data_IF_579599341856
#
_entry.id   IF_579599341856
#
_cell.length_a   1.000
_cell.length_b   1.000
_cell.length_c   1.000
_cell.angle_alpha   90.00
_cell.angle_beta   90.00
_cell.angle_gamma   90.00
#
_symmetry.space_group_name_H-M   'P 1'
#
loop_
_entity.id
_entity.type
_entity.pdbx_description
1 polymer ?
#
# COMPACT_ATOMS: atom_id res chain seq x y z
N UNK A 1 -11.32 -16.20 11.90
CA UNK A 1 -11.69 -15.48 10.28
C UNK A 1 -12.31 -13.76 10.68
N UNK A 2 -13.73 -13.57 11.45
CA UNK A 2 -14.10 -12.78 11.84
C UNK A 2 -12.99 -11.15 13.13
N UNK A 3 -12.19 -11.74 13.41
CA UNK A 3 -11.50 -10.99 14.33
C UNK A 3 -10.11 -10.11 13.23
N UNK A 4 -10.02 -10.69 11.97
CA UNK A 4 -8.62 -9.88 11.21
C UNK A 4 -9.45 -9.05 9.88
N UNK A 5 -10.91 -9.49 9.93
CA UNK A 5 -11.68 -8.90 8.91
C UNK A 5 -12.04 -7.64 10.00
N UNK A 6 -12.95 -7.50 10.82
CA UNK A 6 -13.09 -6.54 12.00
C UNK A 6 -11.62 -5.39 12.26
N UNK A 7 -10.71 -6.05 12.36
CA UNK A 7 -9.31 -5.60 12.45
C UNK A 7 -8.89 -4.29 11.35
N UNK A 8 -9.07 -4.96 9.89
CA UNK A 8 -8.91 -4.11 8.95
C UNK A 8 -10.48 -3.14 8.35
N UNK A 9 -11.49 -3.65 8.88
CA UNK A 9 -12.77 -2.78 9.19
C UNK A 9 -12.30 -1.35 9.96
N UNK A 10 -11.71 -1.58 10.98
CA UNK A 10 -11.19 -0.77 12.40
C UNK A 10 -9.99 0.22 11.66
N UNK A 11 -8.89 -0.28 11.23
CA UNK A 11 -7.82 0.34 10.65
C UNK A 11 -7.93 1.45 9.49
N UNK A 12 -8.73 1.20 8.80
CA UNK A 12 -9.49 2.32 7.91
C UNK A 12 -10.72 3.15 7.93
N UNK A 13 -10.98 2.70 9.03
CA UNK A 13 -12.61 4.02 9.91
C UNK A 13 -11.96 5.08 10.00
N UNK A 14 -12.81 5.99 10.40
CA UNK A 14 -12.93 7.39 10.28
C UNK A 14 -11.84 7.43 11.40
N UNK A 15 -11.95 7.07 12.58
CA UNK A 15 -11.49 6.74 14.20
C UNK A 15 -10.36 6.43 14.00
N UNK A 16 -9.33 6.40 13.69
CA UNK A 16 -7.75 5.81 14.22
C UNK A 16 -7.75 5.89 16.13
N UNK A 17 -8.24 4.94 16.43
CA UNK A 17 -8.17 5.04 18.27
C UNK A 17 -6.73 4.60 18.82
N UNK A 18 -6.27 5.17 20.08
CA UNK A 18 -5.13 4.46 20.53
C UNK A 18 -4.95 2.93 20.48
N UNK A 19 -6.16 2.37 20.42
CA UNK A 19 -6.10 1.00 20.49
C UNK A 19 -5.80 0.37 19.40
N UNK A 20 -6.52 1.17 18.08
CA UNK A 20 -5.32 0.43 16.89
C UNK A 20 -3.93 0.31 17.35
N UNK A 21 -3.47 2.11 17.37
CA UNK A 21 -2.15 1.51 17.03
C UNK A 21 -1.24 0.54 18.21
N UNK A 22 -2.10 0.30 19.07
CA UNK A 22 -1.95 -0.57 20.66
C UNK A 22 -2.12 -2.13 19.47
N UNK A 23 -3.00 -2.13 18.88
CA UNK A 23 -2.93 -3.32 18.26
C UNK A 23 -1.76 -3.51 17.31
N UNK A 24 -1.73 -2.58 16.52
CA UNK A 24 -0.44 -3.11 15.11
C UNK A 24 0.44 -2.52 15.58
N UNK A 25 1.41 -2.16 16.70
CA UNK A 25 2.71 -1.84 17.60
C UNK A 25 3.22 -3.11 18.63
N UNK A 26 2.11 -4.09 19.16
CA UNK A 26 1.67 -4.79 20.42
C UNK A 26 1.59 -5.86 20.37
N UNK A 27 0.88 -6.66 18.98
CA UNK A 27 0.65 -7.53 18.44
C UNK A 27 1.48 -8.14 17.17
N UNK A 28 2.93 -8.99 17.79
CA UNK A 28 3.66 -9.50 17.25
C UNK A 28 2.66 -11.00 16.30
N UNK A 29 1.57 -11.57 16.33
CA UNK A 29 0.76 -12.66 15.83
C UNK A 29 -0.14 -11.46 14.87
N UNK A 30 -0.18 -10.16 14.68
CA UNK A 30 -1.20 -9.71 13.54
C UNK A 30 -0.80 -9.92 12.19
N UNK A 31 -1.57 -11.36 11.72
CA UNK A 31 -1.02 -10.68 10.10
C UNK A 31 -1.81 -9.24 9.49
N UNK A 32 -0.91 -8.50 9.23
CA UNK A 32 -1.08 -6.76 8.79
C UNK A 32 -1.06 -7.25 7.00
N UNK A 33 -1.02 -8.38 6.34
CA UNK A 33 -1.23 -8.42 4.38
C UNK A 33 -2.27 -9.62 4.62
N UNK A 34 -3.46 -9.23 5.97
CA UNK A 34 -4.77 -9.95 5.43
C UNK A 34 -5.37 -9.33 4.77
N UNK A 35 -6.35 -9.84 4.14
CA UNK A 35 -7.11 -8.95 3.11
C UNK A 35 -8.34 -8.88 2.88
N UNK A 36 -9.09 -7.77 2.16
CA UNK A 36 -10.72 -8.00 2.76
C UNK A 36 -11.70 -8.57 1.61
N UNK A 37 -12.70 -8.29 1.32
CA UNK A 37 -13.38 -9.24 0.31
C UNK A 37 -13.26 -8.60 -0.52
N UNK A 38 -12.72 -7.22 -1.14
CA UNK A 38 -12.22 -6.98 -1.98
C UNK A 38 -10.65 -7.68 -2.57
N UNK A 39 -9.79 -8.47 -1.91
CA UNK A 39 -9.13 -8.97 -1.72
C UNK A 39 -7.79 -7.53 -1.50
N UNK A 40 -8.12 -6.64 -0.80
CA UNK A 40 -6.96 -5.51 -0.15
C UNK A 40 -7.04 -6.02 1.13
N UNK A 41 -5.14 -5.52 1.04
CA UNK A 41 -4.99 -5.42 2.79
C UNK A 41 -5.36 -4.09 3.48
N UNK A 42 -4.60 -4.21 4.45
CA UNK A 42 -4.81 -2.67 5.39
C UNK A 42 -4.15 -1.87 4.46
N UNK A 43 -3.02 -1.60 4.25
CA UNK A 43 -2.11 -0.92 3.69
C UNK A 43 -2.76 0.35 2.21
N UNK A 44 -2.96 -0.69 1.69
CA UNK A 44 -3.87 -0.20 -0.01
C UNK A 44 -5.11 0.25 1.01
N UNK A 45 -6.29 -0.02 1.50
CA UNK A 45 -6.94 0.82 2.42
C UNK A 45 -6.34 2.14 3.05
N UNK A 46 -5.58 1.52 3.71
CA UNK A 46 -5.30 3.00 4.45
C UNK A 46 -4.81 4.15 3.24
N UNK A 47 -4.07 4.14 2.62
CA UNK A 47 -3.90 4.85 0.96
C UNK A 47 -4.62 5.33 0.41
N UNK A 48 -6.19 4.27 -0.08
CA UNK A 48 -7.46 4.76 -0.69
C UNK A 48 -8.14 6.10 0.08
N UNK A 49 -7.89 5.88 1.45
CA UNK A 49 -8.81 6.64 2.06
C UNK A 49 -7.73 7.59 2.56
N UNK A 50 -6.61 7.80 2.33
CA UNK A 50 -5.82 9.07 2.52
C UNK A 50 -5.49 9.39 3.83
N UNK A 51 -5.27 7.93 4.54
CA UNK A 51 -5.07 8.12 6.33
C UNK A 51 -3.55 8.04 6.53
N UNK A 52 -2.61 9.32 6.63
CA UNK A 52 -1.03 9.56 6.66
C UNK A 52 -0.47 8.53 7.59
N UNK A 53 -1.47 8.78 8.55
CA UNK A 53 -0.84 8.29 10.02
C UNK A 53 -0.54 6.64 10.29
N UNK A 54 -1.94 5.94 9.59
CA UNK A 54 -2.55 4.49 9.87
C UNK A 54 -0.98 4.27 8.85
N UNK A 55 -1.00 4.54 7.77
CA UNK A 55 -0.12 4.32 6.36
C UNK A 55 1.66 4.15 7.36
N UNK A 56 2.02 5.36 8.08
CA UNK A 56 3.37 5.60 8.56
C UNK A 56 3.16 4.26 9.76
N UNK A 57 2.27 3.95 10.57
CA UNK A 57 2.30 2.79 11.67
C UNK A 57 2.37 1.53 10.70
N UNK A 58 1.48 1.57 9.94
CA UNK A 58 1.89 0.06 9.04
C UNK A 58 3.20 -0.62 8.52
N UNK A 59 3.62 1.17 7.78
CA UNK A 59 5.37 0.77 7.08
C UNK A 59 6.16 0.70 8.45
N UNK A 60 5.99 0.59 9.81
CA UNK A 60 7.24 0.09 10.81
C UNK A 60 7.21 -1.25 10.72
N UNK A 61 6.57 -2.24 9.88
CA UNK A 61 5.83 -3.50 9.56
C UNK A 61 7.25 -4.09 9.28
N UNK A 62 7.74 -5.12 9.11
CA UNK A 62 8.99 -5.43 7.71
C UNK A 62 8.50 -6.50 6.87
N UNK A 63 7.84 -7.06 6.84
CA UNK A 63 6.87 -7.75 6.17
C UNK A 63 5.20 -7.47 5.42
N UNK A 64 5.11 -6.07 5.06
CA UNK A 64 4.37 -5.79 4.35
C UNK A 64 4.47 -6.73 2.67
N UNK A 65 3.13 -6.64 2.54
CA UNK A 65 2.85 -6.65 0.64
C UNK A 65 2.10 -5.34 0.50
N UNK A 66 2.08 -6.03 -1.17
CA UNK A 66 1.64 -4.89 -1.83
C UNK A 66 1.54 -3.32 -1.80
N UNK A 67 2.86 -3.37 -0.95
CA UNK A 67 3.62 -1.48 -1.11
C UNK A 67 4.18 -0.91 -3.05
N UNK A 68 4.26 -1.63 -3.40
CA UNK A 68 4.16 -1.19 -4.56
C UNK A 68 2.72 -0.32 -5.51
N UNK A 69 1.71 -1.72 -5.29
CA UNK A 69 0.03 -1.09 -5.49
C UNK A 69 -0.26 0.25 -4.80
N UNK A 70 0.45 0.03 -3.19
CA UNK A 70 -0.31 1.37 -2.32
C UNK A 70 0.42 2.92 -2.82
N UNK A 71 1.91 2.60 -3.20
CA UNK A 71 2.34 3.37 -4.29
C UNK A 71 1.93 4.40 -5.31
N UNK A 72 1.50 3.34 -6.25
CA UNK A 72 1.03 3.84 -7.30
C UNK A 72 -0.60 4.21 -7.15
N UNK A 73 -1.60 3.92 -6.53
CA UNK A 73 -2.34 4.35 -6.00
C UNK A 73 -2.68 5.93 -5.23
N UNK A 74 -1.23 6.19 -4.64
CA UNK A 74 -0.93 7.41 -4.07
C UNK A 74 -0.83 8.15 -4.96
N UNK A 75 0.74 7.93 -5.99
CA UNK A 75 0.52 8.84 -7.05
C UNK A 75 -0.37 8.88 -7.99
N UNK A 76 -1.46 8.49 -8.47
CA UNK A 76 -2.72 8.46 -9.28
C UNK A 76 -3.71 9.24 -8.71
N UNK A 77 -3.29 9.63 -7.17
CA UNK A 77 -4.63 10.23 -6.40
C UNK A 77 -3.50 11.68 -5.83
N UNK A 78 -2.60 12.25 -6.46
CA UNK A 78 -1.86 13.03 -5.95
C UNK A 78 -1.56 13.15 -4.45
N UNK A 79 -1.79 12.23 -3.69
CA UNK A 79 -1.53 12.31 -2.64
C UNK A 79 -0.02 12.20 -1.99
N UNK A 80 0.93 13.53 -2.24
CA UNK A 80 1.79 13.68 -2.43
C UNK A 80 3.04 13.52 -0.87
N UNK A 81 2.64 13.82 0.29
CA UNK A 81 2.49 13.43 1.62
C UNK A 81 3.00 11.74 1.75
N UNK A 82 2.02 11.12 1.66
CA UNK A 82 1.67 9.83 1.46
C UNK A 82 2.85 9.02 0.65
N UNK A 83 2.62 9.43 -0.68
CA UNK A 83 3.84 8.90 -1.64
C UNK A 83 5.29 9.52 -0.84
N UNK A 84 5.87 10.52 -0.49
CA UNK A 84 7.03 10.85 0.00
C UNK A 84 7.37 9.32 1.57
N UNK A 85 6.29 9.08 2.06
CA UNK A 85 6.31 7.97 3.49
C UNK A 85 6.34 6.64 3.01
N UNK A 86 5.77 6.24 1.50
CA UNK A 86 5.98 5.01 1.09
C UNK A 86 7.40 5.31 0.24
N UNK A 87 7.97 5.71 -0.39
CA UNK A 87 9.42 5.97 -0.86
C UNK A 87 10.63 5.79 0.04
N UNK A 88 10.06 6.28 1.27
CA UNK A 88 11.08 5.98 2.54
C UNK A 88 11.09 4.78 2.96
N UNK A 89 10.04 3.90 2.72
CA UNK A 89 10.09 2.61 2.89
C UNK A 89 11.01 1.38 2.36
N UNK A 90 11.78 0.65 2.78
CA UNK A 90 13.04 -0.40 2.59
C UNK A 90 12.66 -1.05 1.29
N UNK A 91 11.19 -1.37 1.12
CA UNK A 91 11.23 -1.93 -0.06
C UNK A 91 11.24 -1.36 -1.59
N UNK A 92 11.53 0.09 -1.80
CA UNK A 92 11.97 0.76 -2.47
C UNK A 92 13.62 1.43 -2.47
N UNK A 93 14.39 0.66 -1.35
CA UNK A 93 16.10 0.80 -1.60
C UNK A 93 16.57 0.16 -3.14
N UNK A 94 15.48 -0.87 -3.53
CA UNK A 94 15.76 -1.25 -4.90
C UNK A 94 15.00 -0.23 -5.71
N UNK A 95 15.93 0.51 -6.98
CA UNK A 95 15.61 1.07 -7.89
C UNK A 95 14.82 0.91 -8.72
N UNK A 96 15.10 -0.48 -9.17
CA UNK A 96 14.44 -1.19 -10.04
C UNK A 96 12.97 -1.29 -9.76
N UNK A 97 12.10 -1.36 -8.74
CA UNK A 97 11.00 -1.31 -7.93
C UNK A 97 10.65 0.48 -8.36
N UNK A 98 11.53 0.96 -8.80
CA UNK A 98 10.95 2.17 -9.77
C UNK A 98 10.56 3.05 -11.07
N UNK A 99 11.32 1.89 -11.93
CA UNK A 99 11.66 1.87 -12.86
C UNK A 99 11.67 0.62 -14.03
N UNK A 100 11.45 -0.31 -13.38
CA UNK A 100 10.90 -1.67 -14.04
C UNK A 100 9.29 -1.95 -13.94
N UNK A 101 9.03 -2.45 -15.16
CA UNK A 101 7.69 -2.86 -15.58
C UNK A 101 7.35 -3.69 -14.60
N UNK A 102 6.40 -3.88 -14.29
CA UNK A 102 5.47 -4.88 -13.18
C UNK A 102 5.28 -6.33 -13.89
N UNK A 103 5.45 -6.36 -15.26
CA UNK A 103 5.45 -7.64 -15.87
C UNK A 103 7.16 -8.18 -15.99
N UNK A 104 8.16 -7.71 -15.60
CA UNK A 104 9.58 -7.05 -15.60
C UNK A 104 10.34 -8.40 -14.32
N UNK A 105 9.29 -7.34 -13.73
CA UNK A 105 9.66 -7.91 -11.97
C UNK A 105 9.06 -9.59 -12.00
N UNK A 106 9.76 -10.59 -11.02
CA UNK A 106 9.05 -11.58 -10.71
C UNK A 106 8.08 -11.91 -10.49
N UNK A 107 6.95 -12.07 -10.79
CA UNK A 107 5.11 -11.99 -10.36
C UNK A 107 4.97 -12.55 -9.42
N UNK A 108 6.27 -13.37 -9.01
CA UNK A 108 6.47 -14.50 -7.67
C UNK A 108 6.31 -13.54 -6.44
N UNK A 109 6.64 -12.32 -6.44
CA UNK A 109 6.20 -11.12 -5.25
C UNK A 109 4.79 -10.55 -5.55
N UNK A 110 3.66 -10.40 -4.94
CA UNK A 110 2.57 -9.52 -4.53
C UNK A 110 2.94 -7.92 -4.18
N UNK A 111 4.27 -7.31 -4.88
CA UNK A 111 4.23 -6.36 -4.64
C UNK A 111 3.65 -5.24 -5.61
N UNK A 112 3.45 -5.21 -6.66
CA UNK A 112 2.45 -4.61 -7.08
C UNK A 112 0.73 -5.14 -7.52
N UNK A 113 0.62 -6.55 -6.85
CA UNK A 113 -0.89 -6.82 -6.93
C UNK A 113 -1.69 -6.02 -6.07
N UNK A 114 -2.89 -5.97 -7.02
CA UNK A 114 -4.33 -5.43 -6.92
C UNK A 114 -4.81 -6.26 -5.38
N UNK A 115 -5.27 -6.97 -6.25
CA UNK A 115 -6.03 -8.12 -5.76
C UNK A 115 -5.19 -9.48 -6.13
N UNK A 116 -6.22 -10.67 -6.19
CA UNK A 116 -5.48 -11.96 -7.06
C UNK A 116 -5.66 -12.57 -8.53
N UNK A 117 -6.25 -11.10 -8.90
CA UNK A 117 -7.11 -11.11 -10.19
C UNK A 117 -5.92 -10.23 -11.23
N UNK A 118 -4.86 -9.33 -10.42
CA UNK A 118 -3.77 -8.80 -10.94
C UNK A 118 -3.16 -7.73 -10.43
N UNK A 119 -2.97 -6.93 -10.99
CA UNK A 119 -2.45 -5.29 -10.74
C UNK A 119 -3.24 -4.30 -11.62
N UNK A 120 -3.50 -3.37 -10.80
CA UNK A 120 -4.00 -2.20 -10.24
C UNK A 120 -4.16 -1.34 -12.02
N UNK A 121 -3.25 -1.33 -12.80
CA UNK A 121 -2.54 -0.31 -13.61
C UNK A 121 -1.93 -1.85 -14.97
N UNK A 122 -1.97 -1.05 -15.97
CA UNK A 122 -1.05 -1.88 -16.80
C UNK A 122 0.15 -2.32 -16.55
N UNK A 123 0.60 -3.67 -16.66
CA UNK A 123 1.73 -3.59 -16.52
C UNK A 123 2.78 -3.13 -17.23
N UNK A 124 2.81 -1.92 -18.07
CA UNK A 124 3.75 -1.44 -18.30
C UNK A 124 3.84 -0.09 -17.53
N UNK A 125 3.01 0.33 -16.81
CA UNK A 125 2.94 1.60 -16.00
C UNK A 125 3.83 1.26 -14.63
N UNK A 126 5.08 1.98 -14.55
CA UNK A 126 6.07 2.09 -13.18
C UNK A 126 5.21 3.12 -12.35
N UNK A 127 5.97 3.29 -11.48
CA UNK A 127 6.02 4.63 -11.03
C UNK A 127 6.21 6.01 -11.29
N UNK A 128 7.46 5.90 -11.81
CA UNK A 128 7.94 7.18 -12.70
C UNK A 128 7.07 7.15 -13.72
N UNK A 129 6.27 6.59 -14.63
CA UNK A 129 5.82 6.46 -15.73
C UNK A 129 4.55 7.40 -15.78
N UNK A 130 3.83 6.37 -14.37
CA UNK A 130 2.75 7.23 -13.95
C UNK A 130 2.78 8.70 -12.92
N UNK A 131 3.77 9.24 -11.94
CA UNK A 131 4.31 10.07 -11.74
C UNK A 131 4.21 11.38 -13.15
N UNK A 132 4.76 10.88 -13.88
CA UNK A 132 4.95 11.79 -14.97
C UNK A 132 3.71 12.39 -15.76
N UNK A 133 3.13 11.11 -15.78
CA UNK A 133 1.55 11.25 -16.80
C UNK A 133 0.54 11.85 -15.48
N UNK A 134 0.75 12.06 -14.37
CA UNK A 134 -0.36 12.78 -13.53
C UNK A 134 0.24 14.00 -13.77
N UNK A 135 1.53 14.38 -13.61
CA UNK A 135 2.18 15.57 -13.68
C UNK A 135 1.58 16.11 -14.69
N UNK A 136 1.63 15.45 -16.01
CA UNK A 136 1.20 16.39 -17.35
C UNK A 136 -0.07 16.39 -17.20
N UNK A 137 -1.13 15.78 -16.77
CA UNK A 137 -2.39 16.10 -16.73
C UNK A 137 -2.83 17.08 -16.05
N UNK A 138 -2.09 18.12 -15.07
CA UNK A 138 -2.15 19.00 -13.74
C UNK A 138 -3.05 18.65 -13.04
N UNK A 139 -2.83 17.84 -12.42
CA UNK A 139 -2.91 17.22 -11.06
C UNK A 139 -2.27 17.84 -9.64
#
# INVERSE_FOLDING_TARGET
>A
MNALKKLINILTSVYFSHEVRRMVLHMPSLNVNAVDYMGQNALQLAVANEHLEVTELLLGRVELSRVGDALLLAISKGYVRITEVLLGHRSFSDVQRLTASPAQVDMLDDFYAYDEDGTRFSHDMTPVILGLVVRALGQ
#
